data_IF_146915212659
#
_entry.id   IF_146915212659
#
_cell.length_a   1.000
_cell.length_b   1.000
_cell.length_c   1.000
_cell.angle_alpha   90.00
_cell.angle_beta   90.00
_cell.angle_gamma   90.00
#
_symmetry.space_group_name_H-M   'P 1'
#
loop_
_entity.id
_entity.type
_entity.pdbx_description
1 polymer ?
#
# COMPACT_ATOMS: atom_id res chain seq x y z
N UNK A 1 -20.36 -26.64 1.53
CA UNK A 1 -20.54 -28.39 2.13
C UNK A 1 -19.81 -29.20 3.13
N UNK A 2 -20.43 -29.31 4.81
CA UNK A 2 -19.52 -29.77 5.74
C UNK A 2 -19.31 -31.30 5.61
N UNK A 3 -18.45 -31.63 6.21
CA UNK A 3 -18.24 -32.84 7.07
C UNK A 3 -16.99 -32.35 8.36
N UNK A 4 -17.17 -32.25 9.26
CA UNK A 4 -17.16 -33.38 10.62
C UNK A 4 -16.54 -34.73 10.56
N UNK A 5 -15.57 -34.47 11.42
CA UNK A 5 -15.10 -35.25 12.82
C UNK A 5 -15.63 -37.05 13.13
N UNK A 6 -14.19 -37.80 13.46
CA UNK A 6 -14.46 -38.61 14.30
C UNK A 6 -13.58 -38.76 14.96
N UNK A 7 -14.71 -39.19 16.73
CA UNK A 7 -14.14 -39.71 17.94
C UNK A 7 -13.79 -41.33 17.71
N UNK A 8 -13.24 -42.31 18.75
CA UNK A 8 -13.38 -43.20 19.24
C UNK A 8 -13.31 -43.58 20.82
N UNK A 9 -13.62 -44.38 21.00
CA UNK A 9 -14.23 -44.93 22.30
C UNK A 9 -13.26 -46.05 22.57
N UNK A 10 -13.57 -45.83 24.05
CA UNK A 10 -13.63 -46.78 25.29
C UNK A 10 -13.19 -48.39 25.40
N UNK A 11 -12.27 -48.70 26.69
CA UNK A 11 -13.07 -50.19 27.22
C UNK A 11 -12.57 -50.07 28.88
N UNK A 12 -13.59 -51.14 29.40
CA UNK A 12 -13.85 -50.85 30.76
C UNK A 12 -13.57 -51.97 31.46
N UNK A 13 -13.24 -52.34 32.58
CA UNK A 13 -12.73 -53.88 32.98
C UNK A 13 -13.46 -53.34 34.92
N UNK A 14 -14.00 -54.57 35.17
CA UNK A 14 -14.87 -54.61 36.31
C UNK A 14 -14.00 -55.10 37.40
N UNK A 15 -14.84 -55.02 39.21
CA UNK A 15 -14.38 -55.64 39.83
C UNK A 15 -13.87 -55.67 41.78
N UNK A 16 -14.07 -55.48 42.83
CA UNK A 16 -15.13 -55.89 43.37
C UNK A 16 -14.53 -55.32 44.81
N UNK A 17 -15.48 -54.58 45.95
CA UNK A 17 -15.41 -54.06 47.26
C UNK A 17 -14.66 -54.69 48.01
N UNK A 18 -14.10 -54.19 49.76
CA UNK A 18 -14.84 -54.45 50.73
C UNK A 18 -15.37 -52.85 51.26
N UNK A 19 -16.08 -52.58 52.18
CA UNK A 19 -16.34 -51.40 52.85
C UNK A 19 -15.75 -51.09 54.52
N UNK A 20 -14.88 -50.46 54.59
CA UNK A 20 -14.93 -49.91 56.03
C UNK A 20 -14.65 -48.31 56.02
N UNK A 21 -15.67 -47.51 57.25
CA UNK A 21 -16.09 -46.68 57.60
C UNK A 21 -14.93 -46.18 58.24
N UNK A 22 -14.72 -44.70 58.00
CA UNK A 22 -13.93 -43.34 58.79
C UNK A 22 -14.54 -42.11 58.23
N UNK A 23 -14.70 -41.20 59.15
CA UNK A 23 -15.38 -39.65 59.39
C UNK A 23 -14.49 -38.89 58.73
N UNK A 24 -15.41 -38.26 58.36
CA UNK A 24 -14.66 -36.40 57.48
C UNK A 24 -14.40 -35.68 58.52
N UNK A 25 -13.59 -35.32 58.21
CA UNK A 25 -12.91 -33.49 58.69
C UNK A 25 -13.99 -32.86 57.61
N UNK A 26 -14.38 -31.62 58.45
CA UNK A 26 -15.08 -30.18 57.98
C UNK A 26 -14.19 -28.95 57.42
N UNK A 27 -14.62 -29.27 56.09
CA UNK A 27 -13.90 -27.62 55.25
C UNK A 27 -14.34 -26.98 56.29
N UNK A 28 -13.47 -25.66 56.55
CA UNK A 28 -13.48 -24.22 57.13
C UNK A 28 -13.97 -23.36 56.19
N UNK A 29 -14.60 -22.18 55.37
CA UNK A 29 -14.02 -21.30 54.80
C UNK A 29 -13.27 -20.35 55.53
N UNK A 30 -12.26 -19.66 55.16
CA UNK A 30 -11.71 -18.75 55.42
C UNK A 30 -12.16 -17.15 54.80
N UNK A 31 -12.87 -16.99 54.98
CA UNK A 31 -13.35 -15.16 54.36
C UNK A 31 -12.61 -14.24 55.23
N UNK A 32 -11.35 -13.57 54.29
CA UNK A 32 -10.99 -12.56 54.38
C UNK A 32 -11.80 -11.07 54.40
N UNK A 33 -11.67 -10.52 55.07
CA UNK A 33 -12.68 -8.65 55.17
C UNK A 33 -11.47 -7.69 54.46
N UNK A 34 -12.54 -7.42 53.37
CA UNK A 34 -11.50 -6.16 52.69
C UNK A 34 -11.64 -5.23 52.91
N UNK A 35 -11.11 -4.43 53.79
CA UNK A 35 -10.83 -2.94 54.11
C UNK A 35 -10.98 -2.02 53.08
N UNK A 36 -11.61 -1.07 53.31
CA UNK A 36 -11.77 -0.09 52.38
C UNK A 36 -10.70 0.78 52.49
N UNK A 37 -9.73 1.16 52.30
CA UNK A 37 -8.77 2.31 52.13
C UNK A 37 -9.08 3.54 51.64
N UNK A 38 -8.87 4.63 52.18
CA UNK A 38 -9.94 6.28 52.34
C UNK A 38 -8.84 6.76 51.01
N UNK A 39 -9.88 7.51 50.36
CA UNK A 39 -9.62 8.52 49.11
C UNK A 39 -9.23 9.56 49.84
N UNK A 40 -7.62 9.60 49.21
CA UNK A 40 -6.63 10.88 49.68
C UNK A 40 -7.05 11.97 48.34
N UNK A 41 -7.23 13.06 48.81
CA UNK A 41 -7.48 14.28 47.63
C UNK A 41 -6.05 14.31 47.22
N UNK A 42 -6.14 14.48 45.93
CA UNK A 42 -4.70 14.85 45.39
C UNK A 42 -5.49 16.29 44.79
N UNK A 43 -4.22 16.73 45.43
CA UNK A 43 -3.61 18.41 45.63
C UNK A 43 -3.73 18.64 43.65
N UNK A 44 -4.72 19.84 43.06
CA UNK A 44 -4.21 19.76 41.50
C UNK A 44 -2.40 20.85 42.04
N UNK A 45 -1.47 19.90 41.46
CA UNK A 45 -0.52 20.58 41.34
C UNK A 45 -0.29 21.62 39.62
N UNK A 46 0.29 22.92 39.94
CA UNK A 46 -0.23 23.61 38.88
C UNK A 46 -0.06 23.98 37.45
N UNK A 47 -0.12 24.54 37.01
CA UNK A 47 -0.29 24.77 34.95
C UNK A 47 1.09 25.28 35.45
N UNK A 48 1.75 24.16 34.26
CA UNK A 48 3.19 25.01 34.27
C UNK A 48 3.62 24.17 32.42
N UNK A 49 3.54 25.04 31.49
CA UNK A 49 4.52 25.14 29.87
C UNK A 49 3.89 24.50 28.88
N UNK A 50 3.24 25.06 27.88
CA UNK A 50 2.77 24.97 26.68
C UNK A 50 3.91 24.15 26.17
N UNK A 51 4.57 23.26 26.32
CA UNK A 51 4.67 22.40 24.79
C UNK A 51 4.22 22.31 23.78
N UNK A 52 4.55 23.38 22.79
CA UNK A 52 3.88 24.01 21.83
C UNK A 52 3.31 22.63 21.02
N UNK A 53 2.85 22.76 20.26
CA UNK A 53 1.61 21.43 19.51
C UNK A 53 1.98 22.32 17.79
N UNK A 54 3.25 21.25 17.85
CA UNK A 54 3.85 21.23 16.51
C UNK A 54 2.72 20.46 15.56
N UNK A 55 1.81 21.47 15.09
CA UNK A 55 0.69 20.65 14.18
C UNK A 55 1.83 20.11 13.13
N UNK A 56 2.01 19.00 12.78
CA UNK A 56 2.61 18.59 11.44
C UNK A 56 2.01 18.86 10.68
N UNK A 57 2.71 20.11 9.37
CA UNK A 57 1.85 20.36 8.72
C UNK A 57 2.07 19.00 7.13
N UNK A 58 1.20 19.09 6.70
CA UNK A 58 1.46 18.54 5.23
C UNK A 58 2.02 19.12 4.62
N UNK A 59 3.28 18.64 3.83
CA UNK A 59 4.19 19.04 2.77
C UNK A 59 3.21 20.08 1.53
N UNK A 60 1.64 19.42 1.43
CA UNK A 60 1.06 20.12 0.44
C UNK A 60 -0.29 20.79 1.84
N UNK A 61 -0.12 22.33 1.76
CA UNK A 61 -1.71 22.86 2.55
C UNK A 61 -2.33 23.59 2.05
N UNK A 62 -2.61 23.94 0.35
CA UNK A 62 -3.19 24.47 -0.34
C UNK A 62 -2.48 25.77 -0.55
N UNK A 63 -2.10 25.60 -2.09
CA UNK A 63 -1.99 26.75 -2.75
C UNK A 63 -1.36 26.47 -4.34
N UNK A 64 -1.76 26.37 -5.48
CA UNK A 64 -0.87 25.92 -6.88
C UNK A 64 0.20 25.50 -7.38
N UNK A 65 0.41 24.09 -7.11
CA UNK A 65 1.26 23.73 -7.61
C UNK A 65 1.76 23.65 -8.92
N UNK A 66 2.44 24.65 -9.16
CA UNK A 66 2.80 24.95 -11.05
C UNK A 66 3.10 23.73 -11.33
N UNK A 67 2.45 23.13 -12.48
CA UNK A 67 2.83 21.79 -12.90
C UNK A 67 3.66 22.36 -14.52
N UNK A 68 4.17 23.55 -14.34
CA UNK A 68 5.01 23.98 -15.41
C UNK A 68 6.33 22.94 -14.88
N UNK A 69 6.13 21.69 -15.96
CA UNK A 69 7.33 21.11 -16.65
C UNK A 69 8.29 21.88 -16.81
N UNK A 70 9.03 22.91 -15.77
CA UNK A 70 10.42 23.15 -15.73
C UNK A 70 11.34 22.19 -16.35
N UNK A 71 11.67 22.20 -17.42
CA UNK A 71 13.19 21.51 -17.80
C UNK A 71 14.21 21.42 -16.46
N UNK A 72 13.99 20.90 -16.02
CA UNK A 72 15.61 20.36 -15.51
C UNK A 72 16.58 20.66 -15.50
N UNK A 73 17.04 21.94 -15.96
CA UNK A 73 18.31 22.30 -16.44
C UNK A 73 19.53 21.81 -15.46
N UNK A 74 20.82 21.39 -15.82
CA UNK A 74 21.91 20.92 -14.99
C UNK A 74 22.13 19.80 -14.14
N UNK A 75 22.75 19.47 -13.10
CA UNK A 75 23.10 18.17 -12.30
C UNK A 75 21.80 17.31 -12.28
N UNK A 76 20.61 17.81 -12.05
CA UNK A 76 19.54 16.80 -12.36
C UNK A 76 18.44 16.63 -13.40
N UNK A 77 18.86 17.24 -14.55
CA UNK A 77 18.67 16.46 -15.66
C UNK A 77 19.38 15.30 -15.68
N UNK A 78 18.76 14.19 -16.24
CA UNK A 78 19.18 12.90 -16.32
C UNK A 78 20.02 13.08 -17.86
N UNK A 79 21.65 13.01 -17.25
CA UNK A 79 22.36 13.54 -18.57
C UNK A 79 22.28 13.11 -19.83
N UNK A 80 21.99 13.95 -20.55
CA UNK A 80 21.95 13.70 -22.11
C UNK A 80 23.04 13.16 -22.22
N UNK A 81 24.42 12.51 -22.22
CA UNK A 81 25.60 12.02 -22.26
C UNK A 81 24.81 10.24 -22.07
N UNK A 82 23.58 9.95 -21.12
CA UNK A 82 23.89 8.42 -20.94
C UNK A 82 23.71 7.52 -22.16
N UNK A 83 24.42 7.06 -22.43
CA UNK A 83 23.98 5.97 -23.66
C UNK A 83 23.42 4.58 -22.92
N UNK A 84 22.43 4.29 -23.04
CA UNK A 84 21.60 3.27 -22.81
C UNK A 84 21.91 2.21 -23.61
N UNK A 85 22.88 1.04 -22.60
CA UNK A 85 22.81 -0.30 -23.43
C UNK A 85 21.96 -1.03 -24.14
N UNK A 86 22.13 -1.62 -25.22
CA UNK A 86 20.75 -1.93 -25.92
C UNK A 86 20.54 -3.50 -25.35
N UNK A 87 21.46 -3.66 -24.56
CA UNK A 87 20.90 -5.08 -23.72
C UNK A 87 19.71 -5.00 -23.10
N UNK A 88 18.48 -6.12 -22.98
CA UNK A 88 17.56 -5.78 -21.74
C UNK A 88 17.61 -6.34 -20.76
N UNK A 89 17.68 -5.56 -19.65
CA UNK A 89 17.90 -4.99 -18.29
C UNK A 89 17.18 -6.46 -17.71
N UNK A 90 16.92 -7.32 -17.21
CA UNK A 90 16.75 -8.35 -16.16
C UNK A 90 16.58 -8.72 -15.03
N UNK A 91 15.51 -7.88 -14.03
CA UNK A 91 15.75 -7.67 -12.96
C UNK A 91 15.84 -9.08 -12.50
N UNK A 92 16.58 -9.68 -11.59
CA UNK A 92 16.81 -10.95 -10.70
C UNK A 92 15.90 -11.08 -9.38
N UNK A 93 14.56 -11.15 -9.87
CA UNK A 93 13.66 -11.78 -8.41
C UNK A 93 14.26 -12.25 -7.41
N UNK A 94 14.24 -12.19 -6.26
CA UNK A 94 14.52 -13.17 -4.85
C UNK A 94 13.91 -13.96 -5.09
N UNK A 95 14.52 -15.10 -5.14
CA UNK A 95 13.53 -16.83 -4.34
C UNK A 95 12.94 -16.72 -3.31
N UNK A 96 11.47 -16.57 -3.65
CA UNK A 96 10.69 -17.15 -2.54
C UNK A 96 9.65 -17.92 -3.40
N UNK A 97 9.09 -18.83 -2.57
CA UNK A 97 8.56 -19.84 -3.45
C UNK A 97 7.43 -19.41 -4.23
N UNK A 98 7.54 -19.71 -5.48
CA UNK A 98 6.88 -19.07 -6.86
C UNK A 98 6.21 -20.88 -8.02
N UNK A 99 5.81 -20.27 -8.70
CA UNK A 99 5.14 -21.40 -9.29
C UNK A 99 6.14 -21.93 -10.39
N UNK A 100 5.76 -23.15 -10.90
CA UNK A 100 7.06 -24.15 -11.13
C UNK A 100 7.64 -23.47 -12.81
N UNK A 101 9.02 -24.01 -12.78
CA UNK A 101 10.12 -23.38 -13.28
C UNK A 101 9.69 -22.62 -14.56
N UNK A 102 9.22 -23.57 -15.49
CA UNK A 102 8.67 -23.13 -17.05
C UNK A 102 7.49 -22.03 -16.62
N UNK A 103 6.69 -21.47 -15.80
CA UNK A 103 5.81 -21.11 -15.24
C UNK A 103 6.28 -19.27 -15.40
N UNK A 104 7.04 -19.55 -14.61
CA UNK A 104 8.36 -18.50 -14.26
C UNK A 104 8.84 -17.87 -15.76
N UNK A 105 10.05 -18.54 -16.45
CA UNK A 105 11.05 -17.99 -17.53
C UNK A 105 9.65 -17.29 -18.45
N UNK A 106 8.12 -18.37 -18.29
CA UNK A 106 7.49 -17.26 -19.61
C UNK A 106 7.04 -16.20 -19.40
N UNK A 107 6.57 -16.02 -18.16
CA UNK A 107 6.28 -14.97 -17.19
C UNK A 107 6.74 -13.85 -17.13
N UNK A 108 8.50 -14.30 -16.97
CA UNK A 108 9.46 -13.23 -17.19
C UNK A 108 9.59 -13.07 -18.84
N UNK A 109 9.14 -13.69 -19.68
CA UNK A 109 9.32 -13.36 -21.43
C UNK A 109 8.40 -12.48 -21.32
N UNK A 110 7.06 -12.41 -21.25
CA UNK A 110 6.10 -11.28 -21.06
C UNK A 110 6.21 -10.22 -20.25
N UNK A 111 6.69 -10.42 -19.44
CA UNK A 111 6.97 -8.93 -18.33
C UNK A 111 8.20 -8.33 -19.42
N UNK A 112 9.14 -8.74 -19.60
CA UNK A 112 9.99 -8.30 -20.70
C UNK A 112 9.73 -7.79 -22.00
N UNK A 113 8.62 -7.99 -22.48
CA UNK A 113 7.91 -7.87 -23.70
C UNK A 113 7.70 -6.64 -23.25
N UNK A 114 6.53 -6.91 -22.17
CA UNK A 114 5.66 -5.58 -21.65
C UNK A 114 6.66 -4.03 -21.68
N UNK A 115 7.63 -4.37 -20.99
CA UNK A 115 8.40 -3.24 -21.08
C UNK A 115 9.07 -2.50 -22.23
N UNK A 116 9.01 -3.47 -23.27
CA UNK A 116 9.49 -2.91 -24.44
C UNK A 116 8.15 -1.89 -24.70
N UNK A 117 7.48 -2.26 -24.85
CA UNK A 117 5.62 -1.35 -24.58
C UNK A 117 5.44 -0.19 -23.62
N UNK A 118 6.36 -0.33 -22.97
CA UNK A 118 7.17 0.95 -22.03
C UNK A 118 5.50 0.75 -20.65
N UNK A 119 5.38 -0.85 -20.57
CA UNK A 119 4.23 -1.50 -19.92
C UNK A 119 4.80 -2.01 -18.03
N UNK A 120 4.85 -1.48 -17.25
CA UNK A 120 5.50 -1.60 -16.38
C UNK A 120 4.21 -1.92 -15.02
N UNK A 121 4.48 -3.06 -14.03
CA UNK A 121 3.72 -3.50 -12.88
C UNK A 121 3.95 -3.06 -11.82
N UNK A 122 2.56 -2.55 -11.14
CA UNK A 122 2.78 -2.79 -9.13
C UNK A 122 2.19 -3.52 -9.06
N UNK A 123 2.32 -4.67 -8.48
CA UNK A 123 1.69 -5.69 -8.37
C UNK A 123 2.30 -6.86 -7.59
N UNK A 124 1.51 -6.91 -5.94
CA UNK A 124 1.64 -7.53 -4.87
C UNK A 124 1.63 -6.08 -3.91
N UNK A 125 2.61 -6.76 -2.56
CA UNK A 125 2.62 -5.73 -1.78
C UNK A 125 4.24 -4.74 -1.91
N UNK A 126 3.49 -3.38 -1.53
CA UNK A 126 4.81 -2.54 -1.84
C UNK A 126 5.75 -2.25 -1.12
N UNK A 127 7.15 -2.91 -1.22
CA UNK A 127 8.49 -3.21 -0.27
C UNK A 127 9.17 -2.35 -1.14
N UNK A 128 10.37 -2.25 -0.47
CA UNK A 128 11.65 -1.89 -0.93
C UNK A 128 12.06 -2.72 -2.12
N UNK A 129 11.95 -3.80 -2.72
CA UNK A 129 12.89 -4.06 -3.31
C UNK A 129 11.65 -3.89 -4.43
N UNK A 130 10.48 -3.93 -4.69
CA UNK A 130 9.35 -3.53 -5.19
C UNK A 130 10.06 -2.38 -6.20
N UNK A 131 9.69 -1.75 -4.94
CA UNK A 131 9.93 -0.11 -5.02
C UNK A 131 11.19 0.58 -6.07
N UNK A 132 12.69 -0.31 -5.79
CA UNK A 132 14.11 -0.13 -6.17
C UNK A 132 13.79 -0.27 -7.90
N UNK A 133 12.99 -1.54 -8.56
CA UNK A 133 12.43 -2.41 -9.22
C UNK A 133 12.06 -1.21 -10.30
N UNK A 134 10.99 -0.93 -9.66
CA UNK A 134 9.78 0.32 -9.95
C UNK A 134 10.49 1.54 -10.53
N UNK A 135 11.23 1.94 -9.77
CA UNK A 135 12.15 3.14 -9.67
C UNK A 135 13.31 3.03 -11.13
N UNK A 136 14.05 1.84 -10.91
CA UNK A 136 15.02 1.72 -12.09
C UNK A 136 14.32 1.43 -13.45
N UNK A 137 13.05 1.61 -13.24
CA UNK A 137 12.15 0.42 -14.88
C UNK A 137 11.92 2.05 -15.36
N UNK A 138 11.22 3.25 -14.43
CA UNK A 138 11.28 4.81 -14.65
C UNK A 138 12.00 5.30 -15.52
N UNK A 139 12.76 5.42 -14.85
CA UNK A 139 14.38 6.20 -14.86
C UNK A 139 15.04 5.78 -16.34
N UNK A 140 14.57 4.11 -16.58
CA UNK A 140 15.25 4.11 -17.77
C UNK A 140 14.41 4.23 -18.79
N UNK A 141 12.85 3.93 -18.84
CA UNK A 141 12.18 4.30 -19.33
C UNK A 141 12.27 5.65 -19.82
N UNK A 142 12.53 6.93 -19.34
CA UNK A 142 12.93 8.11 -18.94
C UNK A 142 14.04 8.74 -19.98
N UNK A 143 15.21 7.66 -20.01
CA UNK A 143 16.49 7.70 -20.25
C UNK A 143 16.08 7.01 -21.74
N UNK A 144 15.12 6.14 -22.13
CA UNK A 144 14.91 6.03 -23.85
C UNK A 144 14.38 6.56 -24.67
N UNK A 145 13.44 7.13 -23.82
CA UNK A 145 12.39 7.98 -24.48
C UNK A 145 11.92 8.73 -23.62
N UNK A 146 11.84 10.28 -23.36
CA UNK A 146 11.11 10.99 -22.13
C UNK A 146 9.78 11.39 -22.94
N UNK A 147 9.76 11.25 -24.19
CA UNK A 147 8.14 12.12 -24.49
C UNK A 147 7.28 11.11 -25.18
N UNK A 148 7.59 9.40 -24.93
CA UNK A 148 6.47 8.68 -24.34
C UNK A 148 5.91 8.29 -23.43
N UNK A 149 4.66 8.00 -23.26
CA UNK A 149 4.23 7.88 -22.61
C UNK A 149 4.33 6.47 -21.56
N UNK A 150 4.58 6.49 -20.18
CA UNK A 150 4.30 4.55 -19.50
C UNK A 150 3.02 4.44 -19.09
N UNK A 151 2.98 3.39 -19.01
CA UNK A 151 1.96 2.88 -18.84
C UNK A 151 2.19 1.74 -17.39
N UNK A 152 1.50 1.91 -15.97
CA UNK A 152 1.59 1.01 -14.43
C UNK A 152 0.08 0.73 -14.83
N UNK A 153 0.48 -1.02 -14.71
CA UNK A 153 -0.51 -1.27 -14.20
C UNK A 153 -0.54 -1.59 -12.33
N UNK A 154 -1.56 -0.86 -11.71
CA UNK A 154 -1.75 -1.55 -10.37
C UNK A 154 -2.33 -2.70 -9.55
N UNK A 155 -1.81 -3.45 -9.29
CA UNK A 155 -2.78 -4.48 -8.51
C UNK A 155 -1.80 -4.68 -7.08
N UNK A 156 -2.51 -4.07 -6.28
CA UNK A 156 -1.64 -3.94 -4.98
C UNK A 156 -2.42 -3.43 -3.47
N UNK A 157 -2.40 -4.52 -2.72
CA UNK A 157 -2.60 -4.19 -1.69
C UNK A 157 -2.33 -3.23 -0.51
N UNK A 158 -1.18 -2.28 -1.00
CA UNK A 158 -0.55 -1.46 0.00
C UNK A 158 0.58 -1.70 0.21
N UNK A 159 1.72 -1.28 1.11
CA UNK A 159 2.74 -1.80 1.54
C UNK A 159 3.24 -0.63 2.56
N UNK A 160 4.82 -0.63 2.37
CA UNK A 160 5.24 0.63 2.70
C UNK A 160 5.10 1.85 2.57
N UNK A 161 5.69 2.63 3.52
CA UNK A 161 4.96 4.10 2.96
C UNK A 161 5.86 4.61 2.15
N UNK A 162 7.64 4.22 2.81
CA UNK A 162 8.52 5.10 1.94
C UNK A 162 9.15 4.50 0.51
N UNK A 163 8.70 2.83 0.30
CA UNK A 163 8.43 2.55 -0.54
C UNK A 163 8.02 3.10 -1.51
N UNK A 164 6.48 3.49 -1.32
CA UNK A 164 5.60 4.28 -2.15
C UNK A 164 5.84 5.47 -2.42
N UNK A 165 6.70 6.06 -1.57
CA UNK A 165 6.72 7.48 -1.71
C UNK A 165 8.15 7.58 -2.78
N UNK A 166 9.26 6.69 -2.94
CA UNK A 166 9.85 6.54 -3.26
C UNK A 166 9.62 6.03 -5.08
N UNK A 167 8.32 5.69 -5.29
CA UNK A 167 7.86 5.52 -6.56
C UNK A 167 7.14 6.64 -7.11
N UNK A 168 6.64 7.22 -5.71
CA UNK A 168 5.22 8.55 -6.60
C UNK A 168 6.77 9.66 -6.72
N UNK A 169 7.43 9.81 -5.53
CA UNK A 169 8.74 10.78 -6.29
C UNK A 169 9.21 10.83 -7.73
N UNK A 170 9.41 9.76 -7.88
CA UNK A 170 10.24 9.22 -8.99
C UNK A 170 9.14 9.09 -10.72
N UNK A 171 8.13 8.87 -10.11
CA UNK A 171 6.90 9.26 -11.50
C UNK A 171 6.75 10.94 -11.69
N UNK A 172 7.16 11.52 -10.49
CA UNK A 172 6.92 13.16 -10.86
C UNK A 172 8.19 13.93 -11.40
N UNK A 173 9.83 13.07 -10.79
CA UNK A 173 10.87 13.25 -11.43
C UNK A 173 11.30 13.04 -13.32
N UNK A 174 10.70 11.81 -13.25
CA UNK A 174 10.53 11.68 -15.14
C UNK A 174 10.06 12.75 -15.71
N UNK A 175 10.46 12.78 -17.19
CA UNK A 175 9.61 13.65 -18.47
C UNK A 175 8.46 13.15 -18.63
N UNK A 176 8.23 11.81 -19.32
CA UNK A 176 7.60 11.00 -19.53
C UNK A 176 6.07 11.02 -18.62
N UNK A 177 4.91 11.27 -19.44
CA UNK A 177 3.69 11.28 -18.13
C UNK A 177 3.39 9.66 -18.12
N UNK A 178 2.88 9.44 -16.76
CA UNK A 178 3.01 8.38 -16.26
C UNK A 178 1.32 7.90 -16.14
N UNK A 179 0.45 7.08 -17.16
CA UNK A 179 -0.87 6.63 -16.55
C UNK A 179 -0.78 5.57 -16.22
N UNK A 180 -1.38 5.41 -14.64
CA UNK A 180 -2.01 4.11 -13.93
C UNK A 180 -3.61 3.49 -14.72
N UNK A 181 -3.48 2.33 -14.25
CA UNK A 181 -4.51 1.75 -14.37
C UNK A 181 -4.48 0.49 -13.24
N UNK A 182 -5.89 0.46 -12.60
CA UNK A 182 -5.85 -0.06 -11.94
C UNK A 182 -7.01 -1.45 -11.88
N UNK A 183 -6.28 -2.51 -11.68
CA UNK A 183 -6.60 -3.74 -12.12
C UNK A 183 -6.89 -5.12 -10.90
N UNK A 184 -7.96 -5.21 -10.26
CA UNK A 184 -7.84 -6.41 -9.19
C UNK A 184 -7.92 -5.09 -8.22
N UNK A 185 -7.25 -4.90 -7.40
CA UNK A 185 -7.09 -4.78 -5.79
C UNK A 185 -5.88 -3.08 -6.23
N UNK A 186 -6.32 -1.38 -5.72
CA UNK A 186 -5.44 -0.68 -5.30
C UNK A 186 -5.41 0.27 -3.96
N UNK A 187 -5.26 -0.83 -3.12
CA UNK A 187 -5.37 -0.19 -1.57
C UNK A 187 -4.35 0.45 -0.69
N UNK A 188 -4.62 0.89 -0.03
CA UNK A 188 -3.46 1.95 0.81
C UNK A 188 -2.06 3.11 -0.48
N UNK A 189 -1.62 2.61 0.12
CA UNK A 189 -0.12 2.87 -1.27
C UNK A 189 -0.19 2.34 -2.34
N UNK A 190 -1.16 1.18 -2.55
CA UNK A 190 -1.57 0.99 -4.18
C UNK A 190 -2.52 2.04 -4.84
N UNK A 191 -3.57 2.27 -3.84
CA UNK A 191 -4.65 3.52 -4.37
C UNK A 191 -3.83 5.15 -4.50
N UNK A 192 -2.93 5.16 -3.35
CA UNK A 192 -2.10 6.52 -3.44
C UNK A 192 -1.46 6.98 -4.65
N UNK A 193 -0.39 5.38 -5.50
CA UNK A 193 0.13 5.27 -6.66
C UNK A 193 -0.55 4.97 -7.74
N UNK A 194 -1.75 4.78 -7.67
CA UNK A 194 -2.64 4.66 -8.68
C UNK A 194 -3.09 6.41 -8.56
N UNK A 195 -4.09 6.97 -7.66
CA UNK A 195 -4.28 8.03 -7.65
C UNK A 195 -3.02 9.48 -8.26
N UNK A 196 -1.78 8.94 -7.88
CA UNK A 196 -0.81 9.90 -8.24
C UNK A 196 -0.40 9.59 -10.29
N UNK A 197 -0.68 9.24 -10.82
CA UNK A 197 -0.68 8.80 -12.21
C UNK A 197 -0.86 10.56 -12.61
N UNK A 198 -0.60 10.79 -13.95
CA UNK A 198 -0.67 11.70 -14.84
C UNK A 198 -1.80 11.88 -14.70
N UNK A 199 -2.56 13.39 -14.34
CA UNK A 199 -4.33 13.72 -14.74
C UNK A 199 -4.46 13.78 -15.88
N UNK A 200 -6.16 13.06 -16.02
CA UNK A 200 -6.83 12.94 -17.18
C UNK A 200 -5.97 11.40 -17.82
N UNK A 201 -5.01 10.54 -17.22
CA UNK A 201 -4.39 9.48 -17.33
C UNK A 201 -4.15 8.37 -16.79
N UNK A 202 -5.26 8.53 -15.23
CA UNK A 202 -5.46 7.57 -14.05
C UNK A 202 -6.88 6.95 -14.88
N UNK A 203 -6.89 5.70 -14.67
CA UNK A 203 -8.07 4.28 -15.06
C UNK A 203 -7.85 3.11 -13.99
N UNK A 204 -9.34 2.40 -14.28
CA UNK A 204 -9.69 1.63 -13.16
C UNK A 204 -10.05 0.56 -14.38
N UNK A 205 -10.39 -0.50 -14.07
CA UNK A 205 -11.05 -1.71 -14.58
C UNK A 205 -12.68 -1.73 -13.77
N UNK A 206 -13.62 -2.31 -14.44
CA UNK A 206 -14.92 -2.18 -13.59
C UNK A 206 -15.07 -2.95 -12.64
N UNK A 207 -14.14 -3.94 -12.55
CA UNK A 207 -14.77 -4.74 -11.10
C UNK A 207 -13.26 -4.30 -9.81
N UNK A 208 -12.38 -3.77 -10.32
CA UNK A 208 -11.40 -3.37 -9.73
C UNK A 208 -11.93 -2.57 -8.00
N UNK A 209 -11.07 -3.13 -7.16
CA UNK A 209 -11.53 -2.16 -5.69
C UNK A 209 -10.37 -1.26 -5.31
N UNK A 210 -10.88 -0.34 -4.95
CA UNK A 210 -9.56 0.82 -4.88
C UNK A 210 -10.31 1.41 -3.21
N UNK A 211 -9.30 1.21 -2.27
CA UNK A 211 -9.50 1.55 -0.66
C UNK A 211 -8.17 2.58 -0.29
N UNK A 212 -8.67 3.39 0.36
CA UNK A 212 -8.14 4.49 1.30
C UNK A 212 -7.89 4.53 2.27
N UNK A 213 -7.08 4.92 3.08
CA UNK A 213 -7.03 4.81 5.00
C UNK A 213 -6.23 5.44 5.30
N UNK A 214 -5.61 5.60 6.48
CA UNK A 214 -4.70 6.27 7.09
C UNK A 214 -3.06 5.16 7.27
N UNK A 215 -2.05 5.82 7.02
CA UNK A 215 -0.71 4.83 7.33
C UNK A 215 -1.58 4.25 8.61
N UNK A 216 -0.82 3.26 8.66
CA UNK A 216 -0.40 2.16 9.38
C UNK A 216 0.81 1.75 10.37
N UNK A 217 1.08 2.07 11.37
CA UNK A 217 2.06 1.76 12.06
C UNK A 217 2.43 1.16 13.56
N UNK A 218 3.61 1.39 13.81
CA UNK A 218 3.57 0.53 15.64
C UNK A 218 4.44 1.30 15.85
N UNK A 219 4.91 1.86 17.20
CA UNK A 219 6.31 2.25 18.03
C UNK A 219 5.97 1.39 19.19
N UNK A 220 7.32 0.84 19.69
CA UNK A 220 7.67 0.23 21.17
C UNK A 220 8.71 1.05 21.56
N UNK A 221 8.97 1.35 22.72
CA UNK A 221 10.26 2.05 23.58
C UNK A 221 9.95 2.43 24.39
N UNK A 222 10.74 3.12 25.16
CA UNK A 222 10.79 3.98 25.65
C UNK A 222 9.83 5.23 25.54
N UNK A 223 9.11 6.35 27.02
CA UNK A 223 8.47 7.54 26.41
C UNK A 223 8.88 7.96 24.81
N UNK A 224 10.36 8.72 24.95
CA UNK A 224 10.59 9.29 24.13
C UNK A 224 10.68 8.92 22.63
N UNK A 225 11.08 7.44 22.30
CA UNK A 225 11.01 6.35 21.10
C UNK A 225 9.58 6.62 20.45
N UNK A 226 8.90 6.12 21.52
CA UNK A 226 6.81 6.64 21.37
C UNK A 226 6.65 7.47 20.46
N UNK A 227 7.23 8.99 21.39
CA UNK A 227 6.71 10.40 21.05
C UNK A 227 7.66 10.64 19.83
N UNK A 228 8.62 10.15 18.97
CA UNK A 228 9.55 10.29 18.00
C UNK A 228 8.91 9.22 16.86
N UNK A 229 8.25 8.08 17.42
CA UNK A 229 7.55 7.18 15.75
C UNK A 229 6.29 7.70 15.62
N UNK A 230 5.11 8.40 16.99
CA UNK A 230 3.98 8.92 16.96
C UNK A 230 4.45 9.92 15.95
N UNK A 231 5.44 11.00 15.92
CA UNK A 231 4.91 12.12 15.23
C UNK A 231 5.32 11.47 13.89
N UNK A 232 5.97 10.61 13.82
CA UNK A 232 7.20 10.29 12.35
C UNK A 232 5.43 9.83 11.56
N UNK A 233 4.66 8.85 12.15
CA UNK A 233 3.08 8.80 11.69
C UNK A 233 2.40 9.89 11.39
N UNK A 234 2.50 10.70 12.42
CA UNK A 234 1.46 11.96 11.92
C UNK A 234 2.24 12.30 10.55
N UNK A 235 3.00 12.87 10.44
CA UNK A 235 4.15 13.06 9.37
C UNK A 235 3.36 12.36 7.79
N UNK A 236 3.34 11.17 7.77
CA UNK A 236 3.55 10.61 6.74
C UNK A 236 1.59 10.76 6.58
N UNK A 237 0.84 10.57 7.31
CA UNK A 237 -0.47 10.88 7.36
C UNK A 237 -0.73 12.20 6.81
N UNK A 238 -0.31 12.88 7.64
CA UNK A 238 -0.05 14.81 6.65
C UNK A 238 -0.05 14.91 5.42
N UNK A 239 1.13 14.06 4.47
CA UNK A 239 1.75 14.36 3.97
C UNK A 239 0.89 13.60 2.64
N UNK A 240 0.51 12.08 2.74
CA UNK A 240 -0.43 11.39 1.94
C UNK A 240 -1.73 12.15 1.99
N UNK A 241 -2.35 12.59 2.61
CA UNK A 241 -3.54 13.04 2.88
C UNK A 241 -3.44 14.60 2.05
N UNK A 242 -2.88 15.12 2.64
CA UNK A 242 -2.13 16.48 1.58
C UNK A 242 -2.18 15.98 0.15
N UNK A 243 -1.11 15.24 -0.71
CA UNK A 243 -1.55 14.48 -1.66
C UNK A 243 -2.83 14.37 -2.20
N UNK A 244 -2.89 13.19 -1.69
CA UNK A 244 -4.55 12.82 -2.01
C UNK A 244 -5.90 13.59 -2.26
N UNK A 245 -5.51 15.07 -1.44
CA UNK A 245 -6.50 16.11 -1.75
C UNK A 245 -6.34 16.74 -3.07
N UNK A 246 -4.85 16.68 -3.27
CA UNK A 246 -4.64 17.57 -4.39
C UNK A 246 -4.78 17.06 -5.72
N UNK A 247 -4.57 14.90 -5.58
CA UNK A 247 -4.73 14.30 -6.56
C UNK A 247 -6.38 14.68 -6.81
N UNK A 248 -7.37 14.40 -6.22
CA UNK A 248 -8.73 13.78 -5.94
C UNK A 248 -9.56 15.48 -6.04
N UNK A 249 -9.23 16.60 -6.08
CA UNK A 249 -9.73 17.86 -6.03
C UNK A 249 -10.49 17.63 -4.51
N UNK A 250 -10.46 16.92 -3.25
CA UNK A 250 -11.66 16.85 -2.25
C UNK A 250 -10.53 17.69 -1.60
N UNK A 251 -11.45 18.38 -0.68
CA UNK A 251 -11.19 19.02 0.75
C UNK A 251 -10.01 18.34 1.64
N UNK A 252 -9.28 18.90 2.29
CA UNK A 252 -8.26 18.15 3.55
C UNK A 252 -9.09 17.25 4.30
N UNK A 253 -9.96 18.02 4.77
CA UNK A 253 -10.92 17.74 5.58
C UNK A 253 -11.77 16.58 5.31
N UNK A 254 -12.25 16.11 4.08
CA UNK A 254 -12.80 15.21 3.51
C UNK A 254 -12.12 13.93 3.43
N UNK A 255 -10.98 14.32 3.11
CA UNK A 255 -9.66 13.59 2.58
C UNK A 255 -9.22 12.89 4.04
N UNK A 256 -9.04 13.86 5.09
CA UNK A 256 -8.65 13.62 6.66
C UNK A 256 -9.88 12.16 7.43
N UNK A 257 -11.29 12.41 7.31
CA UNK A 257 -12.58 12.16 7.37
C UNK A 257 -12.99 10.73 6.63
N UNK A 258 -12.53 10.49 5.23
CA UNK A 258 -12.72 9.68 4.42
C UNK A 258 -11.26 8.22 5.21
N UNK A 259 -10.34 8.65 5.13
CA UNK A 259 -9.19 8.29 5.47
C UNK A 259 -9.01 7.35 6.86
N UNK A 260 -9.73 8.09 8.02
CA UNK A 260 -10.16 7.52 9.14
C UNK A 260 -9.99 6.03 9.24
N UNK A 261 -10.72 5.52 8.57
CA UNK A 261 -10.60 4.16 8.21
C UNK A 261 -10.55 3.55 7.04
N UNK A 262 -10.68 2.34 6.78
CA UNK A 262 -10.71 1.68 5.46
C UNK A 262 -12.19 1.92 4.73
N UNK A 263 -11.62 2.82 3.68
CA UNK A 263 -12.51 3.31 2.62
C UNK A 263 -12.98 2.66 1.49
N UNK A 264 -13.76 1.89 1.19
CA UNK A 264 -13.50 0.91 -0.35
C UNK A 264 -14.57 1.44 -0.90
N UNK A 265 -14.24 1.59 -2.69
CA UNK A 265 -14.92 2.10 -3.34
C UNK A 265 -14.71 1.20 -4.66
N UNK A 266 -15.96 1.19 -5.65
CA UNK A 266 -15.99 0.17 -7.04
C UNK A 266 -15.21 1.96 -7.63
N UNK A 267 -14.75 1.18 -8.93
CA UNK A 267 -13.94 1.61 -10.16
C UNK A 267 -14.86 2.83 -10.26
N UNK A 268 -16.54 3.12 -10.36
CA UNK A 268 -17.02 4.39 -10.72
C UNK A 268 -17.13 5.04 -8.98
N UNK A 269 -17.25 4.70 -8.26
CA UNK A 269 -17.14 5.66 -7.02
C UNK A 269 -15.69 6.21 -6.78
N UNK A 270 -14.87 5.33 -6.88
CA UNK A 270 -13.17 6.22 -7.43
C UNK A 270 -13.19 7.25 -8.54
N UNK A 271 -13.94 6.88 -9.27
CA UNK A 271 -13.95 8.12 -10.31
C UNK A 271 -14.41 9.29 -9.72
N UNK A 272 -15.77 9.05 -9.31
CA UNK A 272 -16.77 10.23 -8.85
C UNK A 272 -16.39 10.95 -7.43
N UNK A 273 -15.29 10.18 -7.14
CA UNK A 273 -14.48 10.52 -5.54
C UNK A 273 -13.19 11.54 -6.04
N UNK A 274 -12.30 11.39 -7.18
CA UNK A 274 -11.43 11.96 -8.42
C UNK A 274 -10.56 11.43 -8.15
N UNK A 275 -10.32 10.02 -7.21
CA UNK A 275 -9.09 9.08 -7.57
C UNK A 275 -8.46 8.59 -8.88
N UNK A 276 -9.46 8.84 -9.68
CA UNK A 276 -9.39 8.71 -11.18
C UNK A 276 -10.20 8.71 -12.37
N UNK A 277 -9.63 9.36 -13.60
CA UNK A 277 -10.06 10.08 -14.36
C UNK A 277 -10.98 9.28 -15.27
N UNK A 278 -11.27 7.61 -15.58
CA UNK A 278 -11.78 7.24 -15.89
C UNK A 278 -11.93 5.62 -15.74
N UNK A 279 -13.33 4.83 -15.98
CA UNK A 279 -13.38 3.34 -15.79
C UNK A 279 -13.70 2.55 -17.14
N UNK A 280 -12.43 1.78 -17.65
CA UNK A 280 -12.46 1.02 -19.30
C UNK A 280 -13.04 0.38 -19.47
N UNK A 281 -14.34 0.28 -19.95
CA UNK A 281 -15.22 -0.22 -20.58
C UNK A 281 -15.18 -0.61 -21.65
N UNK A 282 -15.36 -2.17 -21.49
CA UNK A 282 -15.16 -3.05 -22.76
C UNK A 282 -14.17 -3.27 -23.45
N UNK A 283 -13.88 -4.90 -23.93
CA UNK A 283 -12.56 -5.38 -24.26
C UNK A 283 -12.41 -5.69 -25.94
N UNK A 284 -13.06 -4.76 -26.92
CA UNK A 284 -12.77 -4.68 -28.10
C UNK A 284 -12.18 -4.18 -29.05
N UNK A 285 -11.83 -2.64 -28.15
CA UNK A 285 -10.93 -1.94 -29.23
C UNK A 285 -9.45 -1.45 -28.54
N UNK A 286 -9.18 -2.41 -27.59
CA UNK A 286 -7.82 -2.37 -26.79
C UNK A 286 -6.44 -3.22 -27.14
N UNK A 287 -6.91 -4.71 -27.91
CA UNK A 287 -6.14 -5.49 -28.24
C UNK A 287 -6.47 -6.43 -29.34
N UNK A 288 -6.59 -5.32 -30.42
CA UNK A 288 -6.34 -6.01 -31.82
C UNK A 288 -4.99 -6.83 -31.98
N UNK A 289 -5.23 -8.01 -32.34
CA UNK A 289 -3.84 -8.51 -32.69
C UNK A 289 -3.29 -8.23 -33.98
N UNK A 290 -2.05 -7.83 -33.63
CA UNK A 290 -0.97 -7.42 -34.89
C UNK A 290 -1.53 -8.06 -36.06
N UNK A 291 -2.06 -7.94 -37.32
CA UNK A 291 -2.21 -8.28 -38.43
C UNK A 291 -1.09 -9.36 -38.86
N UNK A 292 -1.00 -10.70 -38.74
CA UNK A 292 -0.03 -11.60 -38.45
C UNK A 292 0.52 -10.95 -40.22
N UNK A 293 1.95 -10.52 -40.16
CA UNK A 293 2.65 -9.59 -41.61
C UNK A 293 2.32 -10.98 -42.71
N UNK A 294 1.60 -10.56 -43.34
CA UNK A 294 1.30 -11.29 -44.69
C UNK A 294 2.91 -12.08 -45.46
N UNK A 295 2.72 -13.55 -45.32
CA UNK A 295 4.06 -13.75 -45.72
C UNK A 295 4.10 -13.19 -47.33
N UNK A 296 5.23 -12.37 -47.67
CA UNK A 296 5.25 -12.15 -49.07
C UNK A 296 6.69 -12.97 -49.52
N UNK A 297 5.34 -13.84 -50.57
CA UNK A 297 5.71 -14.70 -51.79
C UNK A 297 7.01 -14.78 -52.41
#
# INVERSE_FOLDING_TARGET
MAHSCIATTSSVSKFKYPIESCTLPQAHPVSLPFKHLPFRKLKTVGKGKNRGNSTVKAVYSGAEWDSAKASPTGIWSIRDDLQVPSSPYFPTYSQAQGPPPMVQERFQSVISQLFQYRIIRCGGAVDDDMANIIVAQLLYLDAVDPTKDIVMYVNSPGGSVTAGMAIFDTMRHIRPDVSTVCVGLAASMGAFLLSAGTKGKRYSLPNSRIMIHQPLGGAQGGQTDIDIQANEMLHHKANLNGYLAYHTGQSLEKINQDTDRDFFMSAKEAKEYGLIDGVILNPMKALQPLVAAAEQS
#
